data_IF_764787114263
#
_entry.id   IF_764787114263
#
_cell.length_a   1.000
_cell.length_b   1.000
_cell.length_c   1.000
_cell.angle_alpha   90.00
_cell.angle_beta   90.00
_cell.angle_gamma   90.00
#
_symmetry.space_group_name_H-M   'P 1'
#
loop_
_entity.id
_entity.type
_entity.pdbx_description
1 polymer ?
#
# COMPACT_ATOMS: atom_id res chain seq x y z
N UNK A 1 29.87 -13.82 15.97
CA UNK A 1 30.40 -12.96 16.05
C UNK A 1 30.40 -12.66 14.15
N UNK A 2 30.67 -13.62 13.40
CA UNK A 2 30.38 -13.99 11.84
C UNK A 2 28.84 -13.30 11.34
N UNK A 3 27.84 -13.58 12.13
CA UNK A 3 26.56 -12.94 11.96
C UNK A 3 26.46 -11.48 12.22
N UNK A 4 27.12 -11.00 12.88
CA UNK A 4 27.19 -9.80 13.62
C UNK A 4 27.60 -8.37 12.39
N UNK A 5 28.91 -8.98 11.83
CA UNK A 5 29.36 -8.31 11.05
C UNK A 5 28.39 -8.30 9.57
N UNK A 6 27.49 -9.62 9.24
CA UNK A 6 27.10 -9.25 8.13
C UNK A 6 26.08 -8.68 8.04
N UNK A 7 25.12 -8.61 9.06
CA UNK A 7 24.20 -7.62 9.25
C UNK A 7 24.42 -5.99 9.05
N UNK A 8 25.57 -5.71 9.67
CA UNK A 8 25.85 -4.56 9.82
C UNK A 8 26.24 -3.88 8.31
N UNK A 9 27.20 -4.91 7.72
CA UNK A 9 27.73 -4.20 6.29
C UNK A 9 26.31 -4.32 5.47
N UNK A 10 25.12 -4.98 5.25
CA UNK A 10 24.03 -4.98 5.05
C UNK A 10 22.99 -3.78 5.00
N UNK A 11 22.91 -3.48 6.02
CA UNK A 11 22.82 -2.08 6.72
C UNK A 11 23.05 -0.64 6.35
N UNK A 12 24.47 -1.13 6.06
CA UNK A 12 25.18 0.25 5.84
C UNK A 12 24.79 0.33 4.26
N UNK A 13 25.00 -0.33 3.70
CA UNK A 13 24.84 -0.61 1.90
C UNK A 13 23.18 -0.32 1.74
N UNK A 14 22.46 -0.21 2.62
CA UNK A 14 21.10 -0.16 2.57
C UNK A 14 20.86 1.64 2.53
N UNK A 15 21.44 2.28 3.67
CA UNK A 15 21.29 3.16 4.67
C UNK A 15 22.28 4.23 2.95
N UNK A 16 23.45 4.01 2.84
CA UNK A 16 24.00 4.92 1.55
C UNK A 16 22.93 4.75 0.26
N UNK A 17 22.46 3.23 -0.08
CA UNK A 17 21.78 3.32 -1.14
C UNK A 17 20.62 4.62 -1.15
N UNK A 18 19.86 4.28 0.21
CA UNK A 18 18.54 5.52 0.05
C UNK A 18 18.98 6.61 0.38
N UNK A 19 20.08 7.07 1.17
CA UNK A 19 21.19 8.41 1.07
C UNK A 19 20.66 8.84 -0.37
N UNK A 20 21.45 7.98 -1.36
CA UNK A 20 22.26 8.24 -2.61
C UNK A 20 20.65 8.85 -3.13
N UNK A 21 19.43 7.94 -3.36
CA UNK A 21 18.37 8.29 -3.74
C UNK A 21 17.53 9.43 -3.64
N UNK A 22 17.73 9.72 -2.16
CA UNK A 22 17.19 11.23 -1.42
C UNK A 22 18.13 12.34 -2.11
N UNK A 23 19.27 12.15 -2.28
CA UNK A 23 20.59 13.27 -2.64
C UNK A 23 19.94 13.12 -4.00
N UNK A 24 19.70 12.16 -5.13
CA UNK A 24 18.97 12.63 -6.24
C UNK A 24 17.66 12.89 -6.52
N UNK A 25 17.08 13.05 -5.86
CA UNK A 25 15.68 12.96 -5.40
C UNK A 25 15.47 14.96 -5.47
N UNK A 26 16.12 14.88 -4.48
CA UNK A 26 16.15 16.40 -3.68
C UNK A 26 17.05 17.58 -5.21
N UNK A 27 18.13 16.58 -5.92
CA UNK A 27 18.55 17.47 -7.01
C UNK A 27 17.79 17.53 -7.91
N UNK A 28 16.56 16.81 -8.20
CA UNK A 28 15.47 16.57 -9.49
C UNK A 28 14.87 17.50 -9.28
N UNK A 29 14.24 18.00 -7.46
CA UNK A 29 13.10 18.78 -7.69
C UNK A 29 14.25 20.12 -7.27
N UNK A 30 15.00 20.55 -6.96
CA UNK A 30 15.94 21.50 -7.21
C UNK A 30 15.91 21.87 -8.48
N UNK A 31 16.46 21.25 -9.20
CA UNK A 31 16.66 21.56 -10.91
C UNK A 31 15.13 21.68 -12.08
N UNK A 32 14.08 21.35 -10.96
CA UNK A 32 12.48 21.90 -11.20
C UNK A 32 12.15 23.44 -11.23
N UNK A 33 12.79 24.00 -9.75
CA UNK A 33 13.33 25.36 -9.14
C UNK A 33 11.82 24.86 -7.73
N UNK A 34 11.71 24.08 -7.53
CA UNK A 34 11.28 24.06 -5.90
C UNK A 34 12.56 24.57 -4.82
N UNK A 35 11.99 25.08 -4.16
CA UNK A 35 12.49 25.23 -2.97
C UNK A 35 12.38 23.79 -1.97
N UNK A 36 13.52 22.91 -1.71
CA UNK A 36 13.63 22.11 -1.26
C UNK A 36 14.45 22.14 0.18
N UNK A 37 13.85 21.53 1.32
CA UNK A 37 14.14 20.75 2.49
C UNK A 37 14.25 19.03 2.94
N UNK A 38 15.27 18.88 4.03
CA UNK A 38 15.23 17.34 4.38
C UNK A 38 14.89 17.60 5.68
N UNK A 39 14.46 16.54 6.13
CA UNK A 39 14.03 17.06 7.13
C UNK A 39 14.40 14.66 7.83
N UNK A 40 15.17 15.04 8.95
CA UNK A 40 15.89 13.92 9.19
C UNK A 40 15.99 13.63 10.88
N UNK A 41 15.34 12.53 11.23
CA UNK A 41 15.34 11.53 12.61
C UNK A 41 16.48 10.89 12.02
N UNK A 42 17.39 10.80 13.66
CA UNK A 42 18.18 9.80 13.74
C UNK A 42 17.89 8.74 13.57
N UNK A 43 18.21 7.83 12.51
CA UNK A 43 18.67 6.51 12.40
C UNK A 43 17.49 6.20 11.64
N UNK A 44 16.36 6.76 10.76
CA UNK A 44 15.33 6.54 10.03
C UNK A 44 15.98 7.43 8.95
N UNK A 45 15.50 7.00 7.35
CA UNK A 45 15.76 8.24 6.31
C UNK A 45 15.00 9.00 6.40
N UNK A 46 15.40 10.25 5.47
CA UNK A 46 15.02 11.65 5.83
C UNK A 46 13.85 11.58 5.28
N UNK A 47 13.19 12.95 5.51
CA UNK A 47 11.65 12.77 4.52
C UNK A 47 12.06 13.98 3.57
N UNK A 48 12.15 14.43 2.41
CA UNK A 48 12.62 15.25 0.93
C UNK A 48 11.15 16.39 1.13
N UNK A 49 10.45 17.37 1.59
CA UNK A 49 9.87 18.29 1.62
C UNK A 49 10.11 19.10 0.33
N UNK A 50 9.44 19.30 -0.42
CA UNK A 50 9.73 20.22 -1.78
C UNK A 50 8.36 20.96 -2.27
N UNK A 51 8.74 22.44 -2.74
CA UNK A 51 7.46 23.07 -3.13
C UNK A 51 7.46 24.24 -4.08
N UNK A 52 6.95 24.32 -4.95
CA UNK A 52 7.04 24.93 -6.04
C UNK A 52 5.49 25.25 -6.44
N UNK A 53 5.07 26.88 -6.78
CA UNK A 53 4.09 27.67 -7.01
C UNK A 53 3.43 27.98 -5.78
N UNK A 54 2.78 28.91 -6.08
CA UNK A 54 1.47 29.57 -5.21
C UNK A 54 0.07 29.38 -5.48
N UNK A 55 -0.91 29.38 -4.53
CA UNK A 55 -2.14 29.44 -4.11
C UNK A 55 -2.91 28.21 -4.02
N UNK A 56 -4.05 27.14 -4.29
CA UNK A 56 -4.43 26.31 -3.81
C UNK A 56 -3.24 25.11 -3.61
N UNK A 57 -3.31 24.26 -2.58
CA UNK A 57 -2.07 23.35 -2.40
C UNK A 57 -2.86 21.79 -2.50
N UNK A 58 -1.87 21.35 -3.77
CA UNK A 58 -1.81 19.55 -3.82
C UNK A 58 -0.57 19.00 -3.33
N UNK A 59 -0.74 17.99 -2.42
CA UNK A 59 0.65 17.85 -2.02
C UNK A 59 0.65 16.34 -2.25
N UNK A 60 1.67 16.20 -3.08
CA UNK A 60 2.19 14.62 -3.94
C UNK A 60 3.36 13.80 -2.64
N UNK A 61 2.80 12.82 -2.27
CA UNK A 61 2.73 11.69 -1.10
C UNK A 61 3.63 10.93 -2.23
N UNK A 62 5.48 10.61 -2.14
CA UNK A 62 6.06 9.81 -2.77
C UNK A 62 7.01 9.13 -2.22
N UNK A 63 7.60 8.21 -2.32
CA UNK A 63 8.56 7.57 -1.80
C UNK A 63 9.71 7.31 -2.54
N UNK A 64 11.04 6.97 -2.01
CA UNK A 64 12.62 6.44 -2.88
C UNK A 64 12.96 5.36 -2.43
N UNK A 65 12.83 4.28 -1.58
CA UNK A 65 12.92 3.09 -1.48
C UNK A 65 12.08 2.40 -2.21
N UNK A 66 12.19 1.28 -2.44
CA UNK A 66 11.86 0.05 -2.77
C UNK A 66 12.22 -1.25 -2.14
N UNK A 67 11.04 -2.17 -2.71
CA UNK A 67 11.29 -3.63 -2.04
C UNK A 67 12.46 -4.35 -2.68
N UNK A 68 12.99 -5.48 -1.95
CA UNK A 68 13.93 -5.92 -2.31
C UNK A 68 13.58 -6.93 -3.64
N UNK A 69 14.90 -6.94 -4.39
CA UNK A 69 14.71 -7.67 -5.14
C UNK A 69 14.78 -9.15 -5.76
N UNK A 70 14.66 -9.73 -4.38
CA UNK A 70 14.89 -11.25 -4.19
C UNK A 70 13.34 -11.89 -5.04
N UNK A 71 13.70 -13.26 -5.76
CA UNK A 71 14.58 -13.77 -5.89
C UNK A 71 15.17 -13.12 -7.35
N UNK A 72 16.49 -13.28 -7.30
CA UNK A 72 17.50 -12.40 -8.62
C UNK A 72 17.66 -13.78 -9.99
N UNK A 73 17.32 -14.90 -10.27
CA UNK A 73 17.44 -15.76 -11.24
C UNK A 73 16.24 -15.56 -12.01
N UNK A 74 15.11 -15.21 -11.56
CA UNK A 74 13.94 -14.47 -12.29
C UNK A 74 14.20 -13.50 -12.85
N UNK A 75 14.95 -12.56 -12.80
CA UNK A 75 14.90 -10.90 -13.62
C UNK A 75 15.51 -11.65 -15.06
N UNK A 76 14.97 -10.74 -15.98
CA UNK A 76 15.46 -10.93 -17.46
C UNK A 76 16.65 -9.79 -17.81
N UNK A 77 16.74 -8.60 -16.41
CA UNK A 77 17.88 -7.73 -16.75
C UNK A 77 18.16 -7.68 -15.25
N UNK A 78 18.99 -7.31 -14.78
CA UNK A 78 19.96 -6.98 -13.38
C UNK A 78 19.03 -6.22 -12.79
N UNK A 79 18.26 -6.11 -11.82
CA UNK A 79 17.05 -5.33 -10.73
C UNK A 79 17.31 -3.75 -11.23
N UNK A 80 18.63 -3.25 -10.04
CA UNK A 80 19.37 -2.26 -10.54
C UNK A 80 19.25 -1.41 -11.71
N UNK A 81 19.48 -2.29 -13.14
CA UNK A 81 20.02 -1.73 -14.31
C UNK A 81 18.80 -1.70 -15.09
N UNK A 82 18.18 -0.31 -15.28
CA UNK A 82 17.31 -0.29 -16.04
C UNK A 82 17.30 -0.41 -17.41
N UNK A 83 16.59 -1.14 -18.10
CA UNK A 83 16.42 -1.83 -19.22
C UNK A 83 15.39 -1.33 -20.08
N UNK A 84 15.08 -1.15 -21.51
CA UNK A 84 13.87 -0.72 -21.91
C UNK A 84 13.59 -2.06 -22.36
N UNK A 85 13.13 -2.63 -22.98
CA UNK A 85 12.02 -4.07 -24.16
C UNK A 85 10.51 -3.26 -24.28
N UNK A 86 10.72 -3.50 -25.17
CA UNK A 86 9.17 -3.67 -25.74
C UNK A 86 8.20 -2.85 -25.49
N UNK A 87 8.68 -1.08 -25.37
CA UNK A 87 7.96 -0.51 -24.86
C UNK A 87 7.74 -0.11 -23.19
N UNK A 88 8.66 -0.69 -22.38
CA UNK A 88 8.10 -1.15 -21.11
C UNK A 88 10.20 -0.75 -20.35
N UNK A 89 9.94 0.21 -19.32
CA UNK A 89 11.21 0.25 -18.51
C UNK A 89 11.25 -0.67 -17.74
N UNK A 90 12.23 -1.87 -17.36
CA UNK A 90 12.18 -2.77 -16.32
C UNK A 90 13.24 -2.45 -15.61
N UNK A 91 13.26 -2.31 -14.52
CA UNK A 91 13.92 -2.16 -12.99
C UNK A 91 13.28 -1.94 -11.89
N UNK A 92 13.98 -2.46 -10.72
CA UNK A 92 13.05 -2.31 -9.29
C UNK A 92 13.04 -0.85 -8.95
N UNK A 93 11.84 -0.50 -8.91
CA UNK A 93 11.30 0.81 -8.33
C UNK A 93 11.04 1.43 -9.99
N UNK A 94 11.04 0.74 -10.74
CA UNK A 94 10.25 1.39 -12.29
C UNK A 94 9.12 1.79 -12.09
N UNK A 95 7.90 0.88 -11.20
CA UNK A 95 6.47 1.69 -11.39
C UNK A 95 6.39 1.84 -9.68
N UNK A 96 6.90 1.29 -8.89
CA UNK A 96 6.19 1.76 -7.56
C UNK A 96 7.92 1.60 -6.84
N UNK A 97 7.84 3.43 -6.86
CA UNK A 97 7.11 4.64 -7.47
C UNK A 97 7.87 5.26 -7.90
N UNK A 98 9.12 5.25 -8.72
CA UNK A 98 10.07 6.49 -9.15
C UNK A 98 9.44 6.88 -10.21
N UNK A 99 8.88 5.25 -11.49
CA UNK A 99 8.68 6.01 -12.73
C UNK A 99 7.39 6.63 -12.33
N UNK A 100 6.60 6.65 -11.71
CA UNK A 100 5.37 7.74 -11.13
C UNK A 100 5.39 8.99 -10.68
N UNK A 101 6.68 8.64 -10.07
CA UNK A 101 7.65 10.13 -9.56
C UNK A 101 8.05 11.27 -10.85
N UNK A 102 8.54 10.39 -11.42
CA UNK A 102 9.40 11.13 -12.54
C UNK A 102 8.15 11.67 -13.70
N UNK A 103 7.02 10.83 -13.86
CA UNK A 103 5.74 11.29 -14.94
C UNK A 103 5.16 12.01 -14.19
N UNK A 104 5.25 12.39 -13.15
CA UNK A 104 4.38 13.44 -12.36
C UNK A 104 5.73 14.86 -12.89
N UNK A 105 6.51 14.83 -12.20
CA UNK A 105 7.67 16.32 -12.14
C UNK A 105 8.06 16.40 -13.61
N UNK A 106 7.32 15.14 -14.73
CA UNK A 106 7.70 15.74 -16.33
C UNK A 106 6.61 17.07 -16.32
N UNK A 107 5.18 15.76 -16.28
CA UNK A 107 3.94 17.07 -15.81
C UNK A 107 4.34 18.68 -15.74
N UNK A 108 4.36 18.87 -14.51
CA UNK A 108 5.31 20.11 -14.12
C UNK A 108 6.14 20.75 -14.72
N UNK A 109 7.06 20.44 -15.32
CA UNK A 109 8.53 20.43 -16.56
C UNK A 109 7.80 21.11 -17.46
N UNK A 110 6.85 19.96 -18.42
CA UNK A 110 6.23 20.56 -19.33
C UNK A 110 5.21 21.88 -18.96
N UNK A 111 4.50 21.65 -17.95
CA UNK A 111 3.60 23.11 -17.73
C UNK A 111 4.81 24.15 -17.62
N UNK A 112 5.50 24.05 -16.74
CA UNK A 112 6.34 25.63 -16.28
C UNK A 112 7.09 26.09 -17.70
N UNK A 113 7.24 25.10 -18.97
CA UNK A 113 8.04 24.98 -20.04
C UNK A 113 6.66 25.98 -21.13
N UNK A 114 5.85 25.70 -21.13
CA UNK A 114 4.49 26.08 -21.64
C UNK A 114 4.05 27.19 -21.34
N UNK A 115 3.74 27.98 -20.23
CA UNK A 115 2.70 28.49 -19.31
C UNK A 115 3.70 29.86 -18.29
N UNK A 116 4.92 29.05 -18.17
CA UNK A 116 6.14 30.04 -17.41
C UNK A 116 5.67 29.95 -15.65
N UNK A 117 4.39 29.53 -15.00
CA UNK A 117 4.33 29.11 -14.04
C UNK A 117 2.94 28.14 -13.83
N UNK A 118 3.06 27.47 -12.17
CA UNK A 118 2.11 26.84 -12.28
C UNK A 118 0.90 27.59 -12.15
N UNK A 119 -0.43 26.94 -12.19
CA UNK A 119 -1.69 27.77 -11.61
C UNK A 119 -2.55 27.19 -10.51
N UNK A 120 -1.34 26.49 -9.35
CA UNK A 120 -1.38 26.23 -8.03
C UNK A 120 -0.25 25.48 -7.02
N UNK A 121 0.28 25.45 -5.85
CA UNK A 121 0.75 25.38 -5.25
C UNK A 121 1.26 23.31 -5.09
N UNK A 122 2.92 23.14 -5.34
CA UNK A 122 2.65 21.58 -5.44
C UNK A 122 3.69 21.24 -4.68
N UNK A 123 3.64 20.45 -3.67
CA UNK A 123 4.39 19.91 -2.81
C UNK A 123 4.32 18.80 -2.82
N UNK A 124 5.81 18.26 -2.88
CA UNK A 124 6.05 17.17 -2.92
C UNK A 124 6.87 16.50 -1.12
N UNK A 125 5.80 15.24 -0.59
CA UNK A 125 6.63 14.64 0.30
C UNK A 125 7.29 13.32 0.17
N UNK A 126 8.10 13.07 -0.01
CA UNK A 126 9.43 12.32 -0.61
C UNK A 126 9.65 10.92 0.98
N UNK A 127 9.29 10.12 0.86
CA UNK A 127 10.09 9.25 1.73
C UNK A 127 10.89 8.41 1.52
N UNK A 128 11.29 7.86 2.74
CA UNK A 128 12.19 6.58 2.26
C UNK A 128 11.82 5.13 2.76
N UNK A 129 10.91 5.07 3.45
CA UNK A 129 10.23 3.89 4.56
C UNK A 129 8.80 3.54 4.10
N UNK A 130 8.69 3.93 2.97
CA UNK A 130 6.68 3.51 2.71
C UNK A 130 6.75 2.35 2.12
N UNK A 131 7.96 1.57 1.59
CA UNK A 131 7.93 0.08 1.44
C UNK A 131 8.23 -0.96 3.03
N UNK A 132 8.02 -0.03 3.95
CA UNK A 132 7.96 -0.66 5.45
C UNK A 132 6.75 -0.27 6.31
N UNK A 133 6.14 0.85 5.77
CA UNK A 133 4.66 1.23 6.20
C UNK A 133 5.07 2.54 6.84
N UNK A 134 5.60 3.80 6.42
CA UNK A 134 6.33 4.64 7.05
C UNK A 134 6.00 4.44 8.17
N UNK A 135 7.01 4.30 9.22
CA UNK A 135 7.20 4.01 10.93
C UNK A 135 7.76 5.42 10.98
N UNK A 136 8.12 6.08 10.92
CA UNK A 136 8.52 7.61 11.11
C UNK A 136 7.89 8.80 10.44
N UNK A 137 6.96 8.88 9.32
CA UNK A 137 6.56 9.88 8.45
C UNK A 137 5.25 10.91 9.73
N UNK A 138 4.55 9.92 10.15
CA UNK A 138 3.41 10.91 10.88
C UNK A 138 4.79 11.82 12.25
N UNK A 139 5.30 11.25 12.33
CA UNK A 139 6.68 11.86 13.22
C UNK A 139 7.28 13.24 13.12
N UNK A 140 7.81 13.03 11.43
CA UNK A 140 7.67 14.16 10.77
C UNK A 140 6.56 14.93 10.36
N UNK A 141 5.45 14.74 10.43
CA UNK A 141 4.41 15.73 10.41
C UNK A 141 4.31 16.19 11.49
N UNK A 142 4.48 15.12 12.47
CA UNK A 142 4.16 16.27 14.29
C UNK A 142 5.12 17.21 14.38
N UNK A 143 6.26 17.23 13.68
CA UNK A 143 6.88 18.58 13.95
C UNK A 143 6.58 19.56 13.00
N UNK A 144 6.28 19.58 12.31
CA UNK A 144 5.68 20.41 10.88
C UNK A 144 4.06 19.71 10.47
N UNK A 145 3.32 20.63 11.38
CA UNK A 145 1.78 20.17 10.56
C UNK A 145 1.28 20.86 10.41
N UNK A 146 2.01 21.90 9.41
CA UNK A 146 1.51 22.92 8.57
C UNK A 146 1.96 22.08 6.79
N UNK A 147 2.51 20.65 7.16
CA UNK A 147 2.56 20.26 6.02
C UNK A 147 1.34 19.17 5.97
N UNK A 148 0.82 19.21 6.85
CA UNK A 148 -0.93 18.26 6.54
C UNK A 148 -1.96 18.86 6.27
N UNK A 149 -1.65 20.87 5.97
CA UNK A 149 -2.47 21.84 5.33
C UNK A 149 -2.15 21.44 3.79
N UNK A 150 -3.25 21.32 3.49
CA UNK A 150 -3.48 20.82 1.71
C UNK A 150 -4.93 21.10 1.52
N UNK A 151 -4.77 21.90 -0.19
CA UNK A 151 -6.85 21.53 -0.90
C UNK A 151 -6.59 20.40 -1.62
N UNK A 152 -5.75 19.34 -1.64
CA UNK A 152 -5.76 18.07 -1.49
C UNK A 152 -4.61 17.10 -1.92
N UNK A 153 -4.59 15.84 -1.77
CA UNK A 153 -3.47 15.19 -2.13
C UNK A 153 -3.43 14.02 -3.20
N UNK A 154 -2.43 13.88 -3.87
CA UNK A 154 -1.85 13.15 -5.14
C UNK A 154 -0.71 12.33 -3.99
N UNK A 155 -1.09 10.31 -3.80
CA UNK A 155 -0.22 9.29 -3.53
C UNK A 155 0.12 8.46 -5.01
N UNK A 156 1.17 7.88 -5.09
CA UNK A 156 1.41 6.77 -6.23
C UNK A 156 0.01 5.88 -5.91
N UNK A 157 0.11 5.55 -7.28
CA UNK A 157 -1.42 4.60 -7.35
C UNK A 157 -2.60 4.81 -8.50
N UNK A 158 -3.83 3.95 -8.40
CA UNK A 158 -4.59 4.56 -9.94
C UNK A 158 -3.46 3.84 -10.83
N UNK A 159 -4.15 3.99 -12.33
CA UNK A 159 -3.49 2.52 -12.70
C UNK A 159 -4.31 2.81 -14.15
N UNK A 160 -4.20 1.74 -15.21
CA UNK A 160 -4.92 1.64 -15.96
C UNK A 160 -5.33 0.01 -16.40
N UNK A 161 -6.20 -0.33 -16.64
CA UNK A 161 -7.03 -1.84 -16.91
C UNK A 161 -6.63 -1.91 -18.18
N UNK A 162 -6.93 -3.78 -18.54
CA UNK A 162 -6.41 -4.43 -19.34
C UNK A 162 -7.34 -3.95 -21.04
N UNK A 163 -8.53 -3.26 -20.80
CA UNK A 163 -8.76 -2.58 -21.78
C UNK A 163 -8.50 -0.73 -22.18
N UNK A 164 -7.58 -0.69 -21.46
CA UNK A 164 -7.25 0.63 -21.46
C UNK A 164 -7.55 1.74 -21.44
N UNK A 165 -8.32 1.53 -19.73
CA UNK A 165 -9.25 2.37 -19.41
C UNK A 165 -8.16 3.08 -18.12
N UNK A 166 -8.01 4.56 -17.88
CA UNK A 166 -7.54 5.25 -16.43
C UNK A 166 -8.28 4.82 -15.60
N UNK A 167 -7.79 4.26 -14.10
CA UNK A 167 -8.23 4.23 -12.91
C UNK A 167 -7.55 5.39 -11.84
N UNK A 168 -8.94 6.53 -11.86
CA UNK A 168 -8.68 7.26 -10.43
C UNK A 168 -8.93 6.23 -8.99
N UNK A 169 -8.19 6.37 -8.40
CA UNK A 169 -8.85 5.87 -6.91
C UNK A 169 -8.38 7.54 -5.74
N UNK A 170 -9.68 6.70 -4.75
CA UNK A 170 -10.30 7.61 -4.19
C UNK A 170 -9.70 7.47 -2.43
N UNK A 171 -9.13 6.84 -2.70
CA UNK A 171 -8.82 6.23 -1.13
C UNK A 171 -7.60 4.78 -0.85
N UNK A 172 -7.52 4.60 0.41
CA UNK A 172 -6.00 3.57 0.35
C UNK A 172 -6.66 2.48 1.92
N UNK A 173 -6.43 1.72 1.99
CA UNK A 173 -6.78 0.30 3.04
C UNK A 173 -6.07 0.85 4.24
N UNK A 174 -6.55 0.67 5.56
CA UNK A 174 -5.47 0.53 6.64
C UNK A 174 -4.88 -0.91 6.41
N UNK A 175 -3.77 -1.37 7.57
CA UNK A 175 -3.53 -2.64 7.32
C UNK A 175 -3.19 -2.30 9.15
N UNK A 176 -3.04 -3.62 9.78
CA UNK A 176 -2.43 -4.35 10.97
C UNK A 176 -2.36 -5.34 10.59
N UNK A 177 -0.80 -6.06 10.97
CA UNK A 177 0.07 -7.31 11.28
C UNK A 177 0.69 -7.62 12.32
N UNK A 178 -0.05 -8.73 12.89
CA UNK A 178 0.68 -9.78 13.99
C UNK A 178 1.14 -10.96 14.21
N UNK A 179 1.85 -11.19 14.63
CA UNK A 179 2.43 -12.49 15.12
C UNK A 179 1.60 -12.88 16.30
N UNK A 180 1.25 -14.18 15.76
CA UNK A 180 0.56 -15.03 16.82
C UNK A 180 1.97 -16.59 17.37
N UNK A 181 2.14 -16.59 18.68
CA UNK A 181 2.80 -17.56 19.09
C UNK A 181 2.32 -18.33 20.53
N UNK A 182 2.45 -19.49 20.31
CA UNK A 182 1.83 -20.78 21.28
C UNK A 182 3.01 -21.33 22.08
N UNK A 183 3.72 -21.97 23.09
CA UNK A 183 4.17 -22.82 23.53
C UNK A 183 3.19 -23.72 24.52
N UNK A 184 3.08 -24.61 24.47
CA UNK A 184 2.16 -25.87 24.98
C UNK A 184 3.61 -26.85 25.58
N UNK A 185 4.77 -27.11 25.76
CA UNK A 185 5.75 -27.79 26.52
C UNK A 185 7.20 -27.65 26.30
N UNK A 186 7.35 -27.78 26.96
CA UNK A 186 9.25 -26.98 27.39
C UNK A 186 10.24 -27.43 26.55
N UNK A 187 10.20 -28.18 25.64
CA UNK A 187 10.87 -28.34 24.53
C UNK A 187 10.25 -29.35 23.81
N UNK A 188 10.47 -30.05 22.75
CA UNK A 188 9.82 -30.74 21.34
C UNK A 188 10.31 -32.32 22.14
N UNK A 189 9.30 -32.68 22.17
CA UNK A 189 9.10 -34.61 22.73
C UNK A 189 9.12 -35.57 21.83
N UNK A 190 9.89 -36.90 22.27
CA UNK A 190 9.52 -37.78 20.76
C UNK A 190 8.12 -37.71 20.92
N UNK A 191 7.25 -38.57 19.48
CA UNK A 191 5.84 -38.21 19.00
C UNK A 191 5.20 -39.14 19.37
N UNK A 192 6.57 -40.92 20.19
CA UNK A 192 5.40 -41.85 20.76
C UNK A 192 4.74 -41.32 22.46
N UNK A 193 4.74 -39.95 22.76
CA UNK A 193 4.06 -39.14 23.78
C UNK A 193 2.79 -38.54 23.37
N UNK A 194 2.74 -38.45 21.82
CA UNK A 194 1.23 -37.41 21.81
C UNK A 194 0.17 -37.86 21.92
N UNK A 195 -0.03 -38.81 22.47
CA UNK A 195 -1.15 -38.73 23.35
C UNK A 195 -1.58 -38.77 24.36
N UNK A 196 -0.81 -37.99 25.33
CA UNK A 196 -0.38 -37.35 26.54
C UNK A 196 0.05 -35.91 26.07
N UNK A 197 0.62 -35.66 25.79
CA UNK A 197 1.19 -33.95 25.54
C UNK A 197 0.17 -33.35 24.61
N UNK A 198 0.52 -31.59 24.84
CA UNK A 198 -0.26 -30.73 24.23
C UNK A 198 0.42 -30.51 23.27
N UNK A 199 -0.23 -30.89 21.76
CA UNK A 199 0.78 -30.23 20.77
C UNK A 199 0.52 -28.86 20.28
N UNK A 200 1.53 -27.79 20.06
CA UNK A 200 1.68 -26.60 19.98
C UNK A 200 1.08 -26.09 18.49
N UNK A 201 0.97 -26.90 17.03
CA UNK A 201 0.82 -27.27 16.23
C UNK A 201 -0.41 -27.11 16.22
N UNK A 202 -1.31 -28.43 16.76
CA UNK A 202 -2.60 -28.35 16.45
C UNK A 202 -3.74 -26.82 17.42
N UNK A 203 -2.54 -26.58 18.34
CA UNK A 203 -2.98 -25.49 19.20
C UNK A 203 -3.67 -24.48 18.35
N UNK A 204 -2.06 -24.22 17.73
CA UNK A 204 -2.41 -22.67 16.94
C UNK A 204 -2.95 -23.13 15.57
N UNK A 205 -3.73 -24.05 15.01
CA UNK A 205 -4.12 -24.37 13.66
C UNK A 205 -5.51 -24.14 14.19
N UNK A 206 -5.98 -24.55 15.41
CA UNK A 206 -7.34 -24.15 16.30
C UNK A 206 -7.61 -22.73 16.54
N UNK A 207 -6.58 -22.31 17.10
CA UNK A 207 -6.58 -20.48 17.25
C UNK A 207 -7.07 -19.68 15.82
N UNK A 208 -6.03 -20.45 14.97
CA UNK A 208 -6.43 -19.93 13.53
C UNK A 208 -7.60 -20.02 13.18
N UNK A 209 -8.72 -21.33 12.96
CA UNK A 209 -9.28 -21.84 12.35
C UNK A 209 -10.83 -20.89 12.99
N UNK A 210 -10.64 -20.32 14.54
CA UNK A 210 -11.10 -19.69 14.72
C UNK A 210 -12.05 -18.16 14.77
N UNK A 211 -10.91 -17.89 14.06
CA UNK A 211 -10.35 -16.12 13.19
C UNK A 211 -11.64 -16.35 11.86
N UNK A 212 -12.18 -17.51 11.40
CA UNK A 212 -12.44 -18.01 10.63
C UNK A 212 -13.97 -18.56 10.35
N UNK A 213 -14.84 -18.33 9.52
CA UNK A 213 -16.29 -18.93 9.43
C UNK A 213 -16.13 -20.51 8.38
N UNK A 214 -16.49 -21.43 8.51
CA UNK A 214 -17.05 -22.76 7.76
C UNK A 214 -16.44 -22.53 5.92
N UNK A 215 -16.80 -20.99 5.30
CA UNK A 215 -16.78 -20.75 4.17
C UNK A 215 -15.18 -19.97 3.84
N UNK A 216 -14.40 -19.82 5.05
CA UNK A 216 -13.04 -19.40 4.75
C UNK A 216 -13.36 -17.70 4.67
N UNK A 217 -14.40 -16.69 5.42
CA UNK A 217 -14.73 -15.69 5.15
C UNK A 217 -14.18 -15.53 6.95
N UNK A 218 -13.20 -14.25 7.24
CA UNK A 218 -12.36 -13.63 8.51
C UNK A 218 -13.88 -13.65 9.35
N UNK A 219 -13.39 -13.60 10.40
CA UNK A 219 -15.55 -13.83 11.14
C UNK A 219 -14.95 -13.61 13.03
N UNK A 220 -13.70 -13.29 13.32
CA UNK A 220 -13.59 -13.00 14.65
C UNK A 220 -14.16 -12.11 15.43
N UNK A 221 -14.52 -12.28 16.70
CA UNK A 221 -15.45 -11.48 17.71
C UNK A 221 -15.08 -9.57 17.48
N UNK A 222 -15.64 -9.05 16.89
CA UNK A 222 -15.55 -7.69 16.80
C UNK A 222 -14.67 -6.91 15.75
N UNK A 223 -13.78 -8.18 15.10
CA UNK A 223 -13.64 -7.64 13.32
C UNK A 223 -14.25 -6.51 12.87
N UNK A 224 -15.82 -6.82 12.77
CA UNK A 224 -16.65 -5.69 11.94
C UNK A 224 -16.97 -4.62 13.02
N UNK A 225 -16.76 -4.48 14.34
CA UNK A 225 -16.85 -3.18 15.49
C UNK A 225 -16.20 -2.02 14.40
N UNK A 226 -17.04 -1.11 14.69
CA UNK A 226 -17.45 0.72 14.42
C UNK A 226 -16.97 0.65 12.66
N UNK A 227 -17.13 -0.53 12.38
CA UNK A 227 -17.29 -0.32 10.58
C UNK A 227 -18.30 0.91 10.04
N UNK A 228 -17.73 1.90 9.49
CA UNK A 228 -19.41 2.48 8.73
C UNK A 228 -19.50 1.95 7.64
N UNK A 229 -20.70 1.68 7.29
CA UNK A 229 -21.29 0.95 6.67
C UNK A 229 -20.91 1.69 4.88
N UNK A 230 -20.55 1.22 4.02
CA UNK A 230 -20.05 1.84 2.65
C UNK A 230 -21.49 2.47 2.29
N UNK A 231 -21.29 3.49 1.80
CA UNK A 231 -22.77 4.30 1.19
C UNK A 231 -23.28 3.80 -0.45
N UNK A 232 -24.31 3.91 -0.41
CA UNK A 232 -24.92 3.41 -1.50
C UNK A 232 -24.20 4.00 -2.87
N UNK A 233 -23.60 5.29 -2.87
CA UNK A 233 -22.83 5.94 -3.71
C UNK A 233 -21.98 4.81 -4.31
N UNK A 234 -20.42 4.49 -3.09
CA UNK A 234 -19.60 3.85 -2.94
C UNK A 234 -20.07 2.17 -3.45
N UNK A 235 -21.00 1.55 -3.17
CA UNK A 235 -21.48 0.76 -3.31
C UNK A 235 -21.79 0.47 -4.91
N UNK A 236 -22.36 1.54 -5.50
CA UNK A 236 -22.67 1.90 -6.67
C UNK A 236 -21.83 1.97 -7.38
N UNK A 237 -20.70 2.73 -7.29
CA UNK A 237 -18.95 2.82 -7.51
C UNK A 237 -18.45 1.80 -8.35
N UNK A 238 -18.54 0.53 -6.92
CA UNK A 238 -18.31 -0.63 -7.18
C UNK A 238 -18.66 -1.70 -7.89
N UNK A 239 -20.19 -1.42 -7.64
CA UNK A 239 -20.62 -2.54 -8.55
C UNK A 239 -20.84 -1.85 -10.39
N UNK A 240 -20.49 -0.95 -10.74
CA UNK A 240 -19.87 -0.50 -11.71
C UNK A 240 -18.59 -0.46 -12.28
N UNK A 241 -17.70 -1.69 -11.67
CA UNK A 241 -16.28 -1.76 -12.25
C UNK A 241 -16.67 -2.77 -13.23
N UNK A 242 -15.88 -3.05 -14.14
CA UNK A 242 -15.71 -4.26 -14.97
C UNK A 242 -15.78 -5.76 -13.83
N UNK A 243 -16.86 -6.58 -14.94
CA UNK A 243 -16.49 -8.25 -13.67
C UNK A 243 -15.23 -8.96 -14.42
N UNK A 244 -14.71 -8.37 -15.38
CA UNK A 244 -13.47 -8.87 -15.75
C UNK A 244 -12.25 -8.32 -14.71
N UNK A 245 -12.50 -7.08 -13.84
CA UNK A 245 -11.48 -6.78 -12.91
C UNK A 245 -11.39 -8.59 -11.50
N UNK A 246 -12.65 -8.89 -11.49
CA UNK A 246 -12.31 -10.17 -10.32
C UNK A 246 -12.26 -11.37 -11.46
N UNK A 247 -12.80 -11.61 -12.71
CA UNK A 247 -12.90 -12.95 -13.47
C UNK A 247 -11.00 -13.10 -13.26
N UNK A 248 -10.14 -11.87 -14.28
CA UNK A 248 -9.38 -11.98 -14.18
C UNK A 248 -8.16 -12.44 -13.28
N UNK A 249 -8.54 -12.46 -11.86
CA UNK A 249 -7.86 -13.25 -10.71
C UNK A 249 -8.24 -14.54 -10.59
N UNK A 250 -9.55 -14.85 -11.23
CA UNK A 250 -9.90 -16.54 -11.05
C UNK A 250 -9.06 -17.00 -12.50
N UNK A 251 -8.34 -16.73 -13.66
CA UNK A 251 -7.62 -16.88 -14.38
C UNK A 251 -6.45 -16.89 -14.12
N UNK A 252 -5.73 -15.99 -13.48
CA UNK A 252 -4.49 -15.19 -13.08
C UNK A 252 -3.58 -16.61 -11.61
N UNK A 253 -4.90 -16.64 -10.95
CA UNK A 253 -4.50 -17.38 -9.78
C UNK A 253 -4.75 -19.11 -10.46
N UNK A 254 -5.28 -19.63 -11.59
CA UNK A 254 -5.54 -20.99 -11.64
C UNK A 254 -6.72 -21.27 -10.41
N UNK A 255 -7.53 -20.25 -10.07
CA UNK A 255 -8.59 -20.83 -9.31
C UNK A 255 -10.38 -21.27 -9.79
N UNK A 256 -10.86 -22.24 -9.61
CA UNK A 256 -12.43 -22.27 -10.01
C UNK A 256 -13.77 -21.26 -9.38
N UNK A 257 -13.03 -20.62 -8.11
CA UNK A 257 -14.08 -19.98 -7.25
C UNK A 257 -13.16 -19.14 -6.44
N UNK A 258 -13.83 -17.70 -5.79
CA UNK A 258 -13.41 -17.24 -4.41
C UNK A 258 -13.72 -17.65 -3.38
N UNK A 259 -13.21 -17.38 -2.49
CA UNK A 259 -14.26 -17.52 -1.03
C UNK A 259 -15.38 -17.00 -0.84
N UNK A 260 -15.86 -18.20 -0.14
CA UNK A 260 -17.59 -18.56 -0.04
C UNK A 260 -18.22 -18.04 -1.27
N UNK A 261 -17.37 -18.72 -2.34
CA UNK A 261 -18.48 -19.03 -3.77
C UNK A 261 -19.04 -17.46 -4.22
N UNK A 262 -18.14 -16.58 -3.84
CA UNK A 262 -18.47 -15.22 -4.23
C UNK A 262 -18.37 -14.74 -5.84
N UNK A 263 -19.38 -14.10 -6.53
CA UNK A 263 -19.57 -13.36 -8.05
C UNK A 263 -19.78 -12.69 -8.17
N UNK A 264 -19.22 -11.90 -9.33
CA UNK A 264 -19.86 -10.41 -9.75
C UNK A 264 -19.55 -9.32 -8.57
N UNK A 265 -20.49 -8.52 -8.63
CA UNK A 265 -20.83 -7.69 -7.94
C UNK A 265 -20.56 -7.91 -5.87
N UNK A 266 -21.22 -9.04 -6.09
CA UNK A 266 -20.49 -9.74 -4.88
C UNK A 266 -18.96 -10.33 -4.21
N UNK A 267 -18.50 -10.42 -5.12
CA UNK A 267 -16.54 -10.96 -5.43
C UNK A 267 -16.24 -9.25 -5.39
N UNK A 268 -16.77 -8.15 -6.12
CA UNK A 268 -16.17 -6.76 -6.09
C UNK A 268 -16.43 -6.31 -4.81
N UNK A 269 -17.54 -6.12 -4.26
CA UNK A 269 -17.77 -5.60 -3.08
C UNK A 269 -16.88 -5.98 -1.92
N UNK A 270 -16.87 -7.30 -1.70
CA UNK A 270 -15.85 -8.26 -0.71
C UNK A 270 -14.42 -7.77 -0.78
N UNK A 271 -13.63 -7.40 -2.09
CA UNK A 271 -12.26 -7.00 -2.91
C UNK A 271 -12.12 -5.73 -2.37
N UNK A 272 -13.31 -4.81 -1.75
CA UNK A 272 -12.91 -3.54 -2.16
C UNK A 272 -13.88 -2.78 -0.97
N UNK A 273 -14.73 -3.25 -0.36
CA UNK A 273 -15.37 -2.70 0.68
C UNK A 273 -15.53 -3.41 2.03
N UNK A 274 -15.00 -4.50 2.31
CA UNK A 274 -14.82 -5.45 3.09
C UNK A 274 -13.45 -5.79 3.85
N UNK A 275 -12.98 -5.32 5.47
CA UNK A 275 -11.95 -5.83 6.01
C UNK A 275 -11.40 -7.37 5.54
N UNK A 276 -10.45 -7.84 5.55
CA UNK A 276 -9.42 -8.56 5.38
C UNK A 276 -8.82 -9.77 6.47
N UNK A 277 -8.76 -10.70 6.96
CA UNK A 277 -8.03 -11.22 7.54
C UNK A 277 -7.09 -12.48 6.44
N UNK A 278 -5.99 -12.62 6.60
CA UNK A 278 -4.95 -13.26 5.86
C UNK A 278 -4.23 -14.05 6.99
N UNK A 279 -3.58 -15.42 6.36
CA UNK A 279 -2.48 -16.29 7.71
C UNK A 279 -1.40 -15.61 6.53
N UNK A 280 -0.35 -15.27 6.28
CA UNK A 280 0.97 -14.79 5.48
C UNK A 280 1.69 -15.76 6.13
N UNK A 281 1.83 -16.62 6.93
CA UNK A 281 2.69 -17.36 7.76
C UNK A 281 2.39 -18.52 8.47
N UNK A 282 2.66 -19.68 8.93
CA UNK A 282 1.89 -20.74 9.91
C UNK A 282 2.97 -21.97 9.80
N UNK A 283 3.64 -22.07 10.94
CA UNK A 283 4.77 -22.85 11.20
C UNK A 283 5.07 -23.07 12.03
N UNK A 284 5.43 -25.11 12.46
CA UNK A 284 5.64 -25.95 13.64
C UNK A 284 6.61 -26.58 13.62
N UNK A 285 7.34 -27.27 14.92
CA UNK A 285 7.89 -28.15 14.22
C UNK A 285 9.31 -28.69 13.28
N UNK A 286 9.70 -29.52 13.11
CA UNK A 286 10.25 -29.71 12.28
C UNK A 286 10.74 -29.35 10.46
N UNK A 287 11.03 -28.13 10.18
CA UNK A 287 10.55 -27.83 8.66
C UNK A 287 11.70 -27.81 7.78
N UNK A 288 12.69 -28.54 8.11
CA UNK A 288 14.33 -28.85 7.41
C UNK A 288 13.89 -30.02 6.94
N UNK A 289 14.88 -30.44 5.89
CA UNK A 289 14.92 -31.72 4.41
C UNK A 289 15.11 -33.15 5.84
N UNK A 290 13.86 -34.01 5.72
CA UNK A 290 14.16 -35.32 6.22
C UNK A 290 12.89 -35.65 7.35
N UNK A 291 13.27 -36.44 8.16
CA UNK A 291 11.96 -36.93 8.82
C UNK A 291 12.43 -36.86 10.32
N UNK A 292 11.40 -35.86 11.27
CA UNK A 292 12.10 -35.60 12.78
C UNK A 292 10.72 -35.69 13.29
N UNK A 293 10.13 -37.20 14.20
CA UNK A 293 9.22 -37.75 14.80
C UNK A 293 9.26 -37.07 16.23
N UNK A 294 8.46 -35.84 16.29
CA UNK A 294 8.41 -35.03 17.70
C UNK A 294 6.86 -34.33 17.85
N UNK A 295 6.57 -34.25 19.12
CA UNK A 295 5.52 -33.65 19.28
C UNK A 295 6.17 -31.77 19.67
N UNK A 296 6.02 -31.25 19.00
CA UNK A 296 6.51 -29.78 18.95
C UNK A 296 6.08 -29.26 19.93
N UNK A 297 6.84 -28.10 20.54
CA UNK A 297 6.61 -27.42 21.65
C UNK A 297 6.26 -25.54 21.32
N UNK A 298 6.57 -25.49 20.07
CA UNK A 298 6.16 -24.11 19.65
C UNK A 298 5.19 -24.18 18.61
N UNK A 299 4.78 -23.27 18.55
CA UNK A 299 3.76 -23.00 16.91
C UNK A 299 3.98 -21.13 17.21
N UNK A 300 3.87 -20.98 15.32
CA UNK A 300 3.71 -19.80 15.31
C UNK A 300 3.08 -19.49 14.36
N UNK A 301 2.28 -17.97 14.03
CA UNK A 301 1.49 -17.82 12.78
C UNK A 301 1.68 -16.45 12.29
N UNK A 302 1.85 -15.80 11.56
CA UNK A 302 1.53 -14.66 11.08
C UNK A 302 0.87 -14.15 10.25
N UNK A 303 0.00 -13.22 10.88
CA UNK A 303 -1.44 -12.37 9.97
C UNK A 303 -1.44 -10.92 9.65
N UNK A 304 -2.46 -10.79 8.80
CA UNK A 304 -2.35 -9.45 8.22
C UNK A 304 -4.09 -9.35 8.13
N UNK A 305 -4.15 -7.90 8.54
CA UNK A 305 -5.57 -7.59 8.56
C UNK A 305 -5.72 -6.23 7.65
N UNK A 306 -6.05 -6.39 6.54
CA UNK A 306 -7.10 -5.19 5.66
C UNK A 306 -7.68 -4.52 6.11
N UNK A 307 -7.62 -2.92 6.78
CA UNK A 307 -8.64 -2.67 7.63
C UNK A 307 -9.35 -1.45 6.35
N UNK A 308 -10.30 -1.33 6.28
CA UNK A 308 -11.45 -0.21 6.04
C UNK A 308 -11.95 1.00 6.89
N UNK A 309 -12.51 2.42 6.83
CA UNK A 309 -12.28 3.07 7.43
C UNK A 309 -13.20 3.54 8.91
N UNK A 310 -12.75 4.03 9.70
CA UNK A 310 -12.96 3.72 11.08
C UNK A 310 -12.62 2.47 11.63
N UNK A 311 -11.90 1.92 11.41
CA UNK A 311 -10.88 0.76 12.28
C UNK A 311 -10.05 1.36 12.35
N UNK A 312 -9.59 1.42 13.78
CA UNK A 312 -8.36 1.75 14.44
C UNK A 312 -7.66 0.58 15.03
N UNK A 313 -6.66 0.37 13.99
CA UNK A 313 -5.25 -0.49 14.24
C UNK A 313 -5.36 -1.49 15.70
N UNK A 314 -5.17 -0.65 16.78
CA UNK A 314 -4.99 -1.08 18.01
C UNK A 314 -6.06 -1.43 18.72
N UNK A 315 -7.63 -1.23 18.30
CA UNK A 315 -8.82 -1.66 18.81
C UNK A 315 -8.67 -2.84 17.69
N UNK A 316 -8.72 -3.39 16.76
CA UNK A 316 -8.20 -4.04 16.39
C UNK A 316 -7.70 -5.43 16.85
N UNK A 317 -6.41 -4.79 17.51
CA UNK A 317 -5.74 -5.98 17.71
C UNK A 317 -6.11 -6.34 19.38
N UNK A 318 -6.50 -5.61 20.00
CA UNK A 318 -7.24 -5.79 21.63
C UNK A 318 -8.58 -6.81 21.20
N UNK A 319 -9.54 -6.09 19.95
CA UNK A 319 -10.43 -7.57 19.88
C UNK A 319 -10.09 -8.77 18.98
N UNK A 320 -9.09 -8.83 18.52
CA UNK A 320 -8.01 -10.26 18.53
C UNK A 320 -7.96 -10.68 19.81
N UNK A 321 -7.34 -9.93 20.53
CA UNK A 321 -7.02 -11.21 21.38
C UNK A 321 -8.09 -11.22 22.44
N UNK A 322 -9.29 -10.16 22.58
CA UNK A 322 -10.62 -10.91 23.38
C UNK A 322 -10.93 -11.85 22.66
N UNK A 323 -11.30 -12.18 21.53
CA UNK A 323 -11.51 -13.37 20.87
C UNK A 323 -11.08 -14.05 21.01
N UNK A 324 -9.88 -14.80 21.04
CA UNK A 324 -8.93 -15.44 21.49
C UNK A 324 -9.11 -15.79 22.82
N UNK A 325 -8.67 -14.91 23.68
CA UNK A 325 -9.23 -15.31 24.88
C UNK A 325 -10.60 -15.96 25.06
N UNK A 326 -11.59 -15.08 24.83
CA UNK A 326 -13.07 -15.61 25.08
C UNK A 326 -13.25 -17.17 24.56
N UNK A 327 -12.39 -17.66 23.40
CA UNK A 327 -12.70 -19.02 22.76
C UNK A 327 -11.58 -20.52 22.90
N UNK A 328 -11.23 -19.85 24.66
CA UNK A 328 -10.12 -20.74 25.03
C UNK A 328 -8.64 -20.60 24.53
N UNK A 329 -8.42 -19.58 23.40
CA UNK A 329 -6.97 -19.51 23.50
C UNK A 329 -6.05 -18.38 23.77
N UNK A 330 -6.66 -17.90 25.31
CA UNK A 330 -5.92 -17.19 25.76
C UNK A 330 -3.83 -17.34 26.17
N UNK A 331 -3.80 -18.97 26.12
CA UNK A 331 -2.74 -19.16 25.91
C UNK A 331 -1.31 -18.53 25.13
N UNK A 332 -2.30 -18.22 23.66
CA UNK A 332 -1.58 -17.64 22.01
C UNK A 332 -1.18 -16.26 22.71
N UNK A 333 0.10 -15.80 23.07
CA UNK A 333 0.48 -14.36 22.84
C UNK A 333 0.34 -13.76 21.13
N UNK A 334 -0.29 -12.83 21.37
CA UNK A 334 -0.54 -11.89 20.55
C UNK A 334 1.14 -10.67 19.95
N UNK A 335 1.47 -10.09 19.35
CA UNK A 335 2.21 -9.49 19.22
C UNK A 335 1.95 -8.57 18.14
N UNK A 336 2.32 -7.05 17.92
CA UNK A 336 2.37 -6.45 16.63
C UNK A 336 3.90 -5.34 16.34
N UNK A 337 4.15 -5.43 15.59
CA UNK A 337 5.66 -5.08 15.49
C UNK A 337 5.51 -3.65 15.04
N UNK A 338 4.36 -2.35 15.71
CA UNK A 338 4.42 -1.51 15.76
C UNK A 338 4.00 -1.23 14.03
N UNK A 339 2.93 -2.16 13.17
CA UNK A 339 2.71 -2.07 12.00
C UNK A 339 1.05 -1.74 12.13
N UNK A 340 0.58 -0.58 11.70
CA UNK A 340 -0.37 -0.40 11.61
C UNK A 340 -1.09 0.80 11.25
N UNK A 341 -1.71 1.45 10.14
CA UNK A 341 -1.81 2.26 9.45
C UNK A 341 -3.58 2.31 9.19
N UNK A 342 -4.09 3.65 9.33
CA UNK A 342 -5.99 3.54 9.63
C UNK A 342 -6.17 3.71 8.07
N UNK A 343 -6.85 3.29 7.44
CA UNK A 343 -7.77 3.24 6.04
C UNK A 343 -8.31 4.82 5.72
N UNK A 344 -8.12 5.61 4.86
CA UNK A 344 -8.15 6.65 4.47
C UNK A 344 -9.29 6.78 3.16
N UNK A 345 -10.30 7.08 3.12
CA UNK A 345 -10.98 7.48 1.86
C UNK A 345 -11.59 8.65 1.57
N UNK A 346 -11.56 9.14 0.50
CA UNK A 346 -12.01 10.53 -0.15
C UNK A 346 -13.65 10.57 -0.43
N UNK A 347 -14.66 11.53 -0.61
CA UNK A 347 -15.30 11.12 -1.67
C UNK A 347 -15.31 11.41 -2.89
N UNK A 348 -16.01 10.42 -3.06
CA UNK A 348 -15.77 10.58 -5.08
C UNK A 348 -16.51 11.84 -5.49
N UNK A 349 -17.23 12.69 -5.24
CA UNK A 349 -17.36 13.90 -5.44
C UNK A 349 -16.48 15.53 -5.38
N UNK A 350 -15.52 14.76 -4.58
CA UNK A 350 -14.51 15.75 -3.71
C UNK A 350 -13.67 16.46 -5.38
N UNK A 351 -13.15 18.14 -4.97
CA UNK A 351 -13.24 18.84 -6.09
C UNK A 351 -11.89 17.86 -6.61
N UNK A 352 -10.69 17.51 -5.80
CA UNK A 352 -9.43 17.08 -6.23
C UNK A 352 -9.49 15.92 -7.62
N UNK A 353 -10.85 14.91 -6.72
CA UNK A 353 -11.07 13.68 -8.22
C UNK A 353 -11.84 14.03 -9.24
N UNK A 354 -12.44 14.59 -8.81
CA UNK A 354 -13.06 15.35 -10.19
C UNK A 354 -12.21 15.78 -11.02
N UNK A 355 -11.18 16.18 -10.74
CA UNK A 355 -9.97 17.26 -11.00
C UNK A 355 -8.76 15.86 -11.76
N UNK A 356 -9.22 15.23 -11.51
CA UNK A 356 -8.13 13.71 -11.44
C UNK A 356 -8.87 13.00 -12.74
N UNK A 357 -10.06 12.80 -12.63
CA UNK A 357 -11.09 11.94 -13.56
C UNK A 357 -11.43 13.01 -14.68
N UNK A 358 -11.77 14.03 -14.65
CA UNK A 358 -11.52 15.24 -15.88
C UNK A 358 -10.62 15.38 -16.94
N UNK A 359 -9.31 15.21 -15.96
CA UNK A 359 -8.04 15.60 -16.51
C UNK A 359 -7.39 13.87 -17.35
N UNK A 360 -7.98 13.02 -16.58
CA UNK A 360 -7.41 11.38 -17.09
C UNK A 360 -8.09 11.25 -18.53
N UNK A 361 -9.38 11.56 -18.23
CA UNK A 361 -10.86 11.61 -19.30
C UNK A 361 -9.59 12.30 -20.72
N UNK A 362 -9.98 13.54 -20.48
CA UNK A 362 -8.91 14.19 -21.56
C UNK A 362 -7.87 13.74 -22.31
N UNK A 363 -7.01 12.73 -21.69
CA UNK A 363 -5.61 12.73 -22.18
C UNK A 363 -5.58 10.89 -23.15
N UNK A 364 -6.74 10.19 -21.80
CA UNK A 364 -6.87 8.82 -22.22
C UNK A 364 -8.25 8.31 -23.06
N UNK A 365 -8.76 9.81 -23.53
CA UNK A 365 -9.82 9.73 -24.41
C UNK A 365 -11.11 8.71 -23.72
N UNK A 366 -10.90 8.14 -22.54
CA UNK A 366 -11.84 6.96 -22.20
C UNK A 366 -12.13 7.59 -20.57
N UNK A 367 -13.31 7.62 -20.26
CA UNK A 367 -14.21 8.26 -19.00
C UNK A 367 -12.99 6.61 -18.05
N UNK A 368 -12.69 7.18 -16.69
CA UNK A 368 -11.91 6.42 -15.73
C UNK A 368 -13.07 5.59 -15.27
N UNK A 369 -12.27 4.68 -14.55
CA UNK A 369 -13.09 3.59 -13.66
C UNK A 369 -12.65 4.61 -12.27
N UNK A 370 -13.69 4.59 -11.36
CA UNK A 370 -13.65 5.81 -9.97
C UNK A 370 -13.64 4.32 -9.53
N UNK A 371 -12.54 3.78 -8.22
CA UNK A 371 -11.78 3.11 -7.30
C UNK A 371 -12.17 3.10 -6.04
N UNK A 372 -13.70 3.37 -5.36
CA UNK A 372 -13.17 4.04 -3.69
C UNK A 372 -12.29 3.90 -3.11
N UNK A 373 -11.28 3.09 -3.11
CA UNK A 373 -9.81 2.40 -2.27
C UNK A 373 -9.10 1.62 -3.24
N UNK A 374 -8.04 2.11 -3.25
CA UNK A 374 -6.88 1.04 -3.54
C UNK A 374 -6.71 -0.73 -2.52
N UNK A 375 -6.36 -2.01 -3.11
CA UNK A 375 -6.35 -2.97 -2.14
C UNK A 375 -5.17 -2.57 -1.46
N UNK A 376 -4.09 -2.35 -2.01
CA UNK A 376 -3.28 -1.69 -1.04
C UNK A 376 -2.79 -0.59 0.27
N UNK A 377 -2.20 -0.64 0.75
CA UNK A 377 -1.98 0.08 2.30
C UNK A 377 -0.91 1.43 1.72
N UNK A 378 -1.16 2.59 2.29
CA UNK A 378 -0.01 3.71 2.06
C UNK A 378 -0.63 4.87 3.33
N UNK A 379 0.23 5.38 4.10
CA UNK A 379 0.42 6.60 4.73
C UNK A 379 -0.43 7.77 4.84
N UNK A 380 -1.79 7.49 3.80
CA UNK A 380 -2.68 8.89 3.63
C UNK A 380 -3.23 9.18 4.82
N UNK A 381 -3.67 8.27 5.85
CA UNK A 381 -3.95 8.69 7.10
C UNK A 381 -3.54 9.89 8.03
N UNK A 382 -2.09 9.44 7.96
CA UNK A 382 -1.26 10.68 8.77
C UNK A 382 -1.25 11.73 7.87
N UNK A 383 -1.06 11.71 6.50
CA UNK A 383 -0.69 12.94 5.87
C UNK A 383 -2.68 13.90 6.00
N UNK A 384 -3.26 12.97 5.38
CA UNK A 384 -4.71 13.78 5.18
C UNK A 384 -5.82 13.98 6.24
N UNK A 385 -5.95 13.25 7.29
CA UNK A 385 -7.27 12.96 7.97
C UNK A 385 -6.85 14.04 8.98
N UNK A 386 -6.07 14.48 9.41
CA UNK A 386 -6.45 15.75 11.16
C UNK A 386 -7.03 17.04 10.03
N UNK A 387 -7.14 17.11 8.96
CA UNK A 387 -7.44 18.38 8.14
C UNK A 387 -8.47 17.61 6.98
N UNK A 388 -9.11 17.04 7.10
CA UNK A 388 -9.82 16.13 5.88
C UNK A 388 -9.31 16.77 5.11
N UNK A 389 -8.44 16.17 4.20
CA UNK A 389 -8.24 16.92 3.17
C UNK A 389 -7.60 15.75 2.13
N UNK A 390 -8.99 15.54 0.99
CA UNK A 390 -9.16 14.86 0.12
C UNK A 390 -8.06 14.20 -0.53
N UNK A 391 -7.94 12.81 -1.03
CA UNK A 391 -7.26 12.52 -1.89
C UNK A 391 -7.07 11.84 -3.13
N UNK A 392 -6.98 12.05 -4.19
CA UNK A 392 -7.10 11.33 -5.35
C UNK A 392 -6.01 10.72 -6.46
N UNK A 393 -5.98 9.80 -6.48
CA UNK A 393 -4.81 9.19 -7.42
C UNK A 393 -5.11 8.61 -8.69
N UNK A 394 -3.85 9.18 -9.53
CA UNK A 394 -3.96 8.45 -10.94
C UNK A 394 -2.69 7.72 -11.30
N UNK A 395 -2.25 6.86 -11.84
CA UNK A 395 -1.10 6.08 -12.11
C UNK A 395 -0.77 5.32 -14.14
N UNK A 396 0.77 5.08 -13.64
CA UNK A 396 0.62 3.93 -14.71
C UNK A 396 0.65 2.62 -14.85
N UNK A 397 0.36 2.15 -13.65
CA UNK A 397 0.61 0.59 -13.25
C UNK A 397 -0.69 0.19 -13.89
N UNK A 398 -0.27 -1.63 -14.05
CA UNK A 398 -1.12 -2.17 -15.05
C UNK A 398 -1.29 -3.85 -14.31
N UNK A 399 -1.61 -4.78 -14.60
CA UNK A 399 -1.47 -6.06 -14.26
C UNK A 399 -0.65 -6.67 -14.77
N UNK A 400 0.21 -5.97 -15.73
CA UNK A 400 1.61 -6.64 -16.12
C UNK A 400 2.66 -5.63 -15.84
N UNK A 401 2.93 -5.18 -14.93
CA UNK A 401 3.32 -3.90 -14.10
C UNK A 401 4.23 -4.99 -12.86
N UNK A 402 3.66 -5.54 -12.07
CA UNK A 402 4.40 -6.91 -11.29
C UNK A 402 5.24 -6.02 -10.42
N UNK A 403 4.48 -4.85 -9.73
CA UNK A 403 5.20 -4.41 -8.59
C UNK A 403 5.75 -5.53 -7.57
N UNK A 404 6.58 -5.28 -6.61
CA UNK A 404 6.98 -6.31 -5.97
C UNK A 404 7.52 -7.71 -6.22
N UNK A 405 7.27 -7.94 -7.66
CA UNK A 405 8.23 -9.10 -8.23
C UNK A 405 9.14 -9.12 -9.28
N UNK A 406 9.87 -9.86 -9.76
CA UNK A 406 10.71 -9.91 -10.90
C UNK A 406 10.41 -9.60 -12.01
N UNK A 407 11.01 -8.60 -12.43
CA UNK A 407 10.63 -7.72 -14.00
C UNK A 407 9.36 -6.87 -13.59
N UNK A 408 9.49 -5.90 -12.59
CA UNK A 408 8.72 -4.65 -12.48
C UNK A 408 8.99 -4.14 -13.20
N UNK A 409 8.02 -3.14 -13.58
CA UNK A 409 8.27 -2.44 -15.36
C UNK A 409 7.01 -1.41 -15.65
N UNK A 410 6.99 -0.17 -15.75
CA UNK A 410 6.38 0.62 -16.21
C UNK A 410 6.26 0.81 -18.09
N UNK A 411 5.13 1.09 -18.75
CA UNK A 411 5.28 1.59 -19.46
C UNK A 411 5.39 2.73 -19.67
N UNK A 412 6.33 2.88 -21.36
CA UNK A 412 6.91 4.13 -21.21
C UNK A 412 5.75 5.41 -21.79
N UNK A 413 4.54 4.76 -22.80
CA UNK A 413 3.71 5.18 -23.04
C UNK A 413 2.29 5.86 -22.02
N UNK A 414 2.48 4.90 -21.25
CA UNK A 414 1.52 5.26 -20.06
C UNK A 414 2.22 6.16 -18.94
N UNK A 415 3.54 6.29 -18.68
CA UNK A 415 4.00 7.38 -18.34
C UNK A 415 4.18 8.83 -18.78
N UNK A 416 4.11 8.45 -20.26
CA UNK A 416 3.94 9.92 -21.16
C UNK A 416 2.70 10.72 -20.58
N UNK A 417 1.37 9.21 -20.78
CA UNK A 417 0.32 9.92 -20.38
C UNK A 417 0.01 10.48 -18.88
N UNK A 418 0.46 10.07 -18.30
CA UNK A 418 0.23 10.14 -16.34
C UNK A 418 1.12 11.47 -16.69
N UNK A 419 1.83 12.09 -17.07
CA UNK A 419 2.66 13.52 -17.01
C UNK A 419 1.88 14.11 -17.61
N UNK A 420 1.12 13.89 -18.94
CA UNK A 420 0.26 14.45 -19.79
C UNK A 420 -1.08 14.81 -18.60
N UNK A 421 -1.62 13.71 -17.52
CA UNK A 421 -2.89 14.21 -17.12
C UNK A 421 -2.49 14.88 -15.89
N UNK A 422 -1.38 15.33 -15.47
CA UNK A 422 -0.70 15.95 -14.28
C UNK A 422 -0.67 17.27 -15.14
N UNK A 423 -0.13 17.46 -16.53
CA UNK A 423 -0.55 19.00 -16.61
C UNK A 423 -2.08 19.61 -16.95
N UNK A 424 -2.77 18.35 -16.74
CA UNK A 424 -4.41 18.57 -17.46
C UNK A 424 -5.35 19.22 -15.65
N UNK A 425 -4.38 17.85 -14.81
CA UNK A 425 -4.67 17.81 -13.57
C UNK A 425 -4.65 19.17 -13.08
N UNK A 426 -3.34 20.14 -13.35
CA UNK A 426 -3.17 21.18 -12.64
C UNK A 426 -3.99 22.45 -12.96
N UNK A 427 -4.76 22.53 -13.93
CA UNK A 427 -5.56 23.31 -14.06
C UNK A 427 -7.17 23.50 -13.81
N UNK A 428 -7.24 21.92 -13.63
CA UNK A 428 -8.31 21.64 -13.16
C UNK A 428 -8.87 21.92 -11.72
N UNK A 429 -7.74 21.20 -10.79
CA UNK A 429 -7.82 21.59 -9.68
C UNK A 429 -7.58 22.56 -8.94
N UNK A 430 -6.74 23.67 -9.99
CA UNK A 430 -6.53 24.96 -9.33
C UNK A 430 -8.34 26.02 -9.33
N UNK A 431 -8.53 25.45 -10.66
CA UNK A 431 -10.17 25.55 -11.06
C UNK A 431 -11.13 25.42 -9.66
N UNK A 432 -11.37 24.06 -9.57
CA UNK A 432 -12.27 23.45 -8.77
C UNK A 432 -11.80 23.85 -7.48
N UNK A 433 -11.42 24.22 -6.67
CA UNK A 433 -10.71 24.85 -5.65
C UNK A 433 -11.50 26.22 -5.12
N UNK A 434 -10.97 27.23 -6.24
CA UNK A 434 -11.29 28.40 -6.53
C UNK A 434 -13.02 28.26 -6.22
N UNK A 435 -13.91 27.72 -6.93
CA UNK A 435 -15.03 27.43 -6.89
C UNK A 435 -16.11 27.52 -5.68
N UNK A 436 -14.93 26.40 -4.59
CA UNK A 436 -15.80 26.06 -3.25
C UNK A 436 -15.55 27.09 -2.77
N UNK A 437 -16.66 27.69 -1.73
CA UNK A 437 -16.74 28.79 -1.24
C UNK A 437 -16.11 27.95 0.21
N UNK A 438 -15.43 29.24 1.27
CA UNK A 438 -14.84 28.63 2.11
C UNK A 438 -15.82 28.64 3.54
#
# INVERSE_FOLDING_TARGET
MRATRRRSTRDTQARDALRTAQLWVSARLERLGCSVEVIGVDGAPSLVVAEIGEGPTVTCVQHYDVQPAAPLDLWLSPPYEPAVRDGRLIARGAEDNKGEFLARVWGLEAYLAAFGRLPCRVRFLVEGEEELGSPHLAGYLDRRPELRVADGALMEGGGVDDEGRPIVQCGIRGMLVAELAVRTIAHDAHSSFAALLPNAAIRMSQAIASLFDAEGRPSFDGLLDGIVPPTPEQIALVDALPDQLADSLLHAFEIERFVAGRKGSAAKRAAILEPTCNVSGLWSGYIAPGIMTITPAEAHARIDIRLVPDQDPDSVLVRLREHLESHGFGDVAVKTRNWGTRAYWSPSDAPIVLSAVRAAESVWGKRPSILVTDPGTAPMWDVCAEHGVAQADFGAATPASRAHAPNENIRLDHAEKVARTMVRFLDQFAASVRLTPS
#
